data_IF_574301711282
#
_entry.id   IF_574301711282
#
_cell.length_a   1.000
_cell.length_b   1.000
_cell.length_c   1.000
_cell.angle_alpha   90.00
_cell.angle_beta   90.00
_cell.angle_gamma   90.00
#
_symmetry.space_group_name_H-M   'P 1'
#
loop_
_entity.id
_entity.type
_entity.pdbx_description
1 polymer ?
#
# COMPACT_ATOMS: atom_id res chain seq x y z
N UNK A 1 -2.74 4.04 7.69
CA UNK A 1 -1.88 2.83 7.17
C UNK A 1 -2.25 1.92 6.28
N UNK A 2 -2.15 2.52 5.39
CA UNK A 2 -2.96 1.81 3.93
C UNK A 2 -1.69 0.73 3.17
N UNK A 3 -2.26 -1.01 3.56
CA UNK A 3 -1.25 -1.55 2.30
C UNK A 3 -1.69 -2.43 1.38
N UNK A 4 -1.21 -2.52 0.64
CA UNK A 4 -1.61 -3.14 -0.77
C UNK A 4 -0.87 -4.43 -1.00
N UNK A 5 -1.23 -5.50 -1.76
CA UNK A 5 -0.34 -6.65 -2.23
C UNK A 5 -0.65 -6.95 -3.46
N UNK A 6 -0.06 -6.25 -4.27
CA UNK A 6 0.28 -5.94 -5.92
C UNK A 6 0.97 -7.88 -6.49
N UNK A 7 0.44 -8.25 -7.17
CA UNK A 7 0.72 -9.46 -7.97
C UNK A 7 -0.20 -10.09 -7.19
N UNK A 8 -1.46 -10.36 -6.54
CA UNK A 8 -2.28 -11.17 -5.98
C UNK A 8 -2.34 -12.12 -6.85
N UNK A 9 -2.78 -11.50 -7.75
CA UNK A 9 -3.45 -12.47 -9.10
C UNK A 9 -2.64 -13.72 -9.34
N UNK A 10 -1.35 -13.69 -8.99
CA UNK A 10 -0.57 -14.82 -9.46
C UNK A 10 -0.30 -15.50 -8.83
N UNK A 11 -1.28 -15.61 -7.11
CA UNK A 11 -1.28 -16.56 -6.27
C UNK A 11 -2.24 -17.33 -5.85
N UNK A 12 -2.49 -18.59 -5.25
CA UNK A 12 -3.64 -18.83 -4.90
C UNK A 12 -4.15 -18.42 -4.00
N UNK A 13 -5.21 -18.89 -3.80
CA UNK A 13 -6.04 -18.74 -2.39
C UNK A 13 -5.55 -18.68 -1.54
N UNK A 14 -4.62 -20.01 -0.53
CA UNK A 14 -3.89 -20.46 0.55
C UNK A 14 -2.54 -19.85 0.30
N UNK A 15 -1.83 -19.27 -0.56
CA UNK A 15 -0.67 -18.20 -0.48
C UNK A 15 -1.16 -16.68 0.04
N UNK A 16 -2.22 -16.44 -0.60
CA UNK A 16 -2.61 -15.05 -0.41
C UNK A 16 -3.52 -15.00 0.90
N UNK A 17 -4.02 -16.09 1.77
CA UNK A 17 -3.93 -15.78 2.69
C UNK A 17 -2.90 -16.00 3.46
N UNK A 18 -1.60 -16.84 3.52
CA UNK A 18 -0.54 -17.03 4.35
C UNK A 18 0.37 -15.65 4.52
N UNK A 19 0.55 -14.99 2.98
CA UNK A 19 1.05 -13.82 2.71
C UNK A 19 0.57 -12.65 3.43
N UNK A 20 -0.93 -12.40 3.48
CA UNK A 20 -1.81 -11.21 4.14
C UNK A 20 -1.25 -11.52 5.69
N UNK A 21 -1.44 -12.81 6.16
CA UNK A 21 -0.97 -12.86 7.51
C UNK A 21 0.30 -12.49 8.34
N UNK A 22 1.63 -12.81 7.22
CA UNK A 22 2.57 -12.96 7.56
C UNK A 22 3.35 -11.52 7.31
N UNK A 23 2.31 -10.67 6.08
CA UNK A 23 2.83 -8.89 6.04
C UNK A 23 1.84 -8.33 7.41
N UNK A 24 0.95 -9.07 7.77
CA UNK A 24 0.54 -7.91 8.86
C UNK A 24 0.95 -8.13 10.11
N UNK A 25 2.03 -9.48 10.27
CA UNK A 25 2.98 -9.57 11.40
C UNK A 25 2.78 -10.87 12.10
N UNK A 26 1.69 -12.01 11.80
CA UNK A 26 1.62 -12.95 12.73
C UNK A 26 2.71 -14.04 12.32
N UNK A 27 2.48 -15.12 13.54
CA UNK A 27 3.64 -15.57 13.40
C UNK A 27 2.92 -16.92 12.91
N UNK A 28 4.27 -17.82 12.36
CA UNK A 28 4.13 -19.16 11.30
C UNK A 28 3.34 -19.94 12.49
N UNK A 29 3.14 -20.21 13.68
CA UNK A 29 1.98 -20.80 14.71
C UNK A 29 0.80 -20.58 14.84
N UNK A 30 0.41 -19.35 14.77
CA UNK A 30 -0.52 -18.82 14.64
C UNK A 30 -1.37 -18.56 13.25
N UNK A 31 -0.87 -18.52 12.30
CA UNK A 31 -1.07 -18.94 10.79
C UNK A 31 -1.37 -20.42 10.66
N UNK A 32 -0.62 -21.18 11.37
CA UNK A 32 -0.41 -22.95 11.39
C UNK A 32 -2.24 -22.97 11.84
N UNK A 33 -2.23 -22.30 13.39
CA UNK A 33 -3.53 -22.99 13.81
C UNK A 33 -5.08 -22.45 13.44
N UNK A 34 -4.60 -21.38 12.44
CA UNK A 34 -5.65 -20.30 12.00
C UNK A 34 -6.27 -21.10 10.89
N UNK A 35 -5.15 -21.36 9.99
CA UNK A 35 -5.32 -22.15 8.53
C UNK A 35 -5.95 -23.76 8.63
N UNK A 36 -5.38 -24.53 9.21
CA UNK A 36 -5.90 -25.81 10.02
C UNK A 36 -4.65 -26.65 9.14
N UNK A 37 -3.27 -25.89 8.93
CA UNK A 37 -2.30 -26.37 7.79
C UNK A 37 -0.74 -26.42 8.99
N UNK A 38 0.11 -27.49 8.53
CA UNK A 38 0.81 -27.75 9.43
C UNK A 38 2.54 -26.27 8.85
N UNK A 39 3.15 -26.10 9.81
CA UNK A 39 3.82 -25.10 10.00
C UNK A 39 4.84 -25.12 8.61
N UNK A 40 5.28 -26.21 8.38
CA UNK A 40 6.13 -26.61 6.88
C UNK A 40 5.49 -26.02 5.98
N UNK A 41 3.79 -26.47 5.75
CA UNK A 41 3.13 -25.73 4.56
C UNK A 41 3.34 -24.53 4.34
N UNK A 42 2.47 -23.72 5.60
CA UNK A 42 2.84 -22.05 5.89
C UNK A 42 4.16 -22.05 5.19
N UNK A 43 5.65 -22.18 5.75
CA UNK A 43 6.73 -21.93 5.34
C UNK A 43 6.75 -22.06 3.44
N UNK A 44 6.62 -23.03 3.42
CA UNK A 44 6.30 -23.45 1.50
C UNK A 44 4.98 -22.79 0.64
N UNK A 45 4.20 -22.44 0.82
CA UNK A 45 3.71 -21.34 0.54
C UNK A 45 3.78 -19.94 0.43
N UNK A 46 4.49 -19.77 1.72
CA UNK A 46 5.10 -18.26 1.93
C UNK A 46 6.45 -17.82 0.58
N UNK A 47 7.00 -18.99 0.53
CA UNK A 47 8.28 -19.36 0.03
C UNK A 47 7.78 -19.19 -2.13
N UNK A 48 6.96 -20.43 -1.62
CA UNK A 48 5.86 -20.31 -3.40
C UNK A 48 5.50 -19.04 -4.00
N UNK A 49 4.92 -18.06 -2.52
CA UNK A 49 4.19 -16.86 -3.32
C UNK A 49 5.59 -16.15 -3.41
N UNK A 50 6.76 -15.48 -2.53
CA UNK A 50 7.62 -14.75 -3.19
C UNK A 50 8.41 -15.14 -4.43
N UNK A 51 8.39 -16.72 -4.61
CA UNK A 51 9.35 -16.48 -5.78
C UNK A 51 8.43 -16.21 -7.18
N UNK A 52 6.62 -16.06 -7.34
CA UNK A 52 5.76 -15.61 -7.98
C UNK A 52 6.12 -14.03 -7.99
N UNK A 53 6.56 -13.10 -7.18
CA UNK A 53 6.49 -11.98 -7.52
C UNK A 53 5.53 -11.27 -7.23
N UNK A 54 5.21 -11.30 -5.61
CA UNK A 54 3.95 -10.37 -5.86
C UNK A 54 5.10 -8.69 -4.65
N UNK A 55 4.36 -8.11 -4.44
CA UNK A 55 5.26 -6.56 -3.81
C UNK A 55 4.08 -6.61 -2.69
N UNK A 56 4.34 -6.03 -1.62
CA UNK A 56 4.14 -5.66 -0.63
C UNK A 56 3.67 -3.65 -0.71
N UNK A 57 2.98 -2.93 -0.94
CA UNK A 57 3.38 -1.65 -1.28
C UNK A 57 2.86 -0.85 -0.11
N UNK A 58 3.35 0.08 0.75
CA UNK A 58 2.77 0.89 1.72
C UNK A 58 2.20 2.25 0.96
N UNK A 59 0.86 2.61 0.99
CA UNK A 59 0.46 4.01 0.09
C UNK A 59 0.37 4.89 1.29
N UNK A 60 0.74 6.23 1.03
CA UNK A 60 0.55 7.27 1.90
C UNK A 60 0.47 8.44 1.05
N UNK A 61 -0.19 8.92 1.45
CA UNK A 61 -0.78 10.43 0.89
C UNK A 61 0.71 11.43 1.21
N UNK A 62 0.84 12.24 0.04
CA UNK A 62 1.80 13.10 -0.06
C UNK A 62 1.94 13.67 1.33
N UNK A 63 1.57 14.54 2.05
CA UNK A 63 1.11 15.35 2.79
C UNK A 63 1.90 14.65 4.26
N UNK A 64 1.52 12.90 4.19
CA UNK A 64 1.65 12.52 5.32
C UNK A 64 3.48 12.25 5.92
N UNK A 65 3.96 12.36 5.16
CA UNK A 65 5.73 12.55 5.18
C UNK A 65 6.32 13.11 5.72
N UNK A 66 5.66 14.92 5.56
CA UNK A 66 6.56 15.82 6.19
C UNK A 66 7.97 16.01 5.27
N UNK A 67 8.23 15.21 4.26
CA UNK A 67 9.41 15.40 3.57
C UNK A 67 9.80 16.58 2.49
N UNK A 68 8.39 17.47 2.19
CA UNK A 68 8.43 18.44 1.26
C UNK A 68 8.44 19.53 2.14
N UNK A 69 9.25 20.27 1.84
CA UNK A 69 9.97 21.90 2.47
C UNK A 69 9.31 23.09 2.66
N UNK A 70 8.72 24.26 3.07
CA UNK A 70 8.20 25.05 2.71
C UNK A 70 8.42 26.12 1.62
N UNK A 71 9.87 25.39 0.62
CA UNK A 71 10.44 25.81 0.09
C UNK A 71 10.13 25.16 -1.88
N UNK A 72 9.03 23.86 -1.35
CA UNK A 72 8.97 23.23 -2.60
C UNK A 72 7.85 23.64 -3.31
N UNK A 73 7.85 24.57 -4.31
CA UNK A 73 6.44 24.69 -5.01
C UNK A 73 5.68 23.70 -5.55
N UNK A 74 4.77 23.13 -4.26
CA UNK A 74 3.58 22.03 -5.02
C UNK A 74 2.81 22.46 -6.38
N UNK A 75 2.79 21.49 -7.10
CA UNK A 75 2.15 22.09 -8.10
C UNK A 75 0.53 21.98 -7.51
N UNK A 76 0.00 23.24 -7.55
CA UNK A 76 -1.21 23.75 -7.19
C UNK A 76 -1.79 23.51 -8.54
N UNK A 77 -3.13 22.32 -8.04
CA UNK A 77 -3.89 21.91 -9.53
C UNK A 77 -4.94 22.85 -9.22
N UNK A 78 -4.95 23.68 -10.62
CA UNK A 78 -5.72 24.88 -11.12
C UNK A 78 -7.36 24.82 -11.15
N UNK A 79 -7.91 25.72 -10.17
CA UNK A 79 -9.25 25.72 -9.95
C UNK A 79 -9.71 27.27 -9.93
N UNK A 80 -9.72 27.89 -10.85
CA UNK A 80 -9.81 29.53 -10.95
C UNK A 80 -11.41 30.46 -10.22
N UNK A 81 -10.81 31.35 -10.26
CA UNK A 81 -12.10 32.21 -10.66
C UNK A 81 -11.28 33.63 -11.26
N UNK A 82 -11.83 33.77 -12.82
CA UNK A 82 -11.64 35.53 -12.81
C UNK A 82 -12.63 35.62 -12.51
N UNK A 83 -12.54 37.19 -12.28
CA UNK A 83 -13.52 38.25 -12.26
C UNK A 83 -12.94 39.45 -11.10
N UNK A 84 -12.52 40.90 -11.33
CA UNK A 84 -13.67 40.91 -12.68
C UNK A 84 -12.15 42.99 -13.04
N UNK A 85 -12.09 42.89 -14.55
CA UNK A 85 -11.42 44.21 -14.66
C UNK A 85 -11.95 45.38 -14.36
N UNK A 86 -10.69 46.23 -14.27
CA UNK A 86 -10.55 47.39 -13.91
C UNK A 86 -12.13 48.36 -13.68
N UNK A 87 -11.48 49.66 -13.48
CA UNK A 87 -11.68 50.66 -13.98
C UNK A 87 -13.01 52.01 -13.14
N UNK A 88 -12.15 52.90 -12.02
CA UNK A 88 -12.96 53.74 -11.92
C UNK A 88 -11.97 55.04 -11.59
N UNK A 89 -10.92 55.89 -11.76
CA UNK A 89 -9.98 57.00 -11.78
C UNK A 89 -10.77 58.36 -10.92
N UNK A 90 -10.22 58.89 -9.63
CA UNK A 90 -10.18 59.61 -8.62
C UNK A 90 -11.58 60.14 -8.12
#
# INVERSE_FOLDING_TARGET
MHIEIRGAQRLSFRERQVVTMKEMGMSTEIISRHLGIGPGTVATLFNRARAKGYEVVIVLPGESLGIWGPDEPGATDGGGQGDAVDDTPL
#
